data_IF_585268840636
#
_entry.id   IF_585268840636
#
_cell.length_a   1.000
_cell.length_b   1.000
_cell.length_c   1.000
_cell.angle_alpha   90.00
_cell.angle_beta   90.00
_cell.angle_gamma   90.00
#
_symmetry.space_group_name_H-M   'P 1'
#
loop_
_entity.id
_entity.type
_entity.pdbx_description
1 polymer ?
#
# COMPACT_ATOMS: atom_id res chain seq x y z
N UNK A 1 -14.74 -23.11 1.15
CA UNK A 1 -14.69 -22.15 0.35
C UNK A 1 -13.77 -22.16 -0.38
N UNK A 2 -13.56 -22.08 -1.82
CA UNK A 2 -12.92 -22.73 -2.52
C UNK A 2 -11.71 -21.24 -2.78
N UNK A 3 -10.56 -21.51 -2.25
CA UNK A 3 -9.51 -20.23 -2.27
C UNK A 3 -8.95 -20.31 -3.86
N UNK A 4 -9.23 -19.34 -4.82
CA UNK A 4 -8.91 -19.28 -6.36
C UNK A 4 -7.61 -18.63 -6.39
N UNK A 5 -6.37 -18.81 -6.53
CA UNK A 5 -5.37 -17.77 -7.22
C UNK A 5 -5.99 -17.12 -8.04
N UNK A 6 -6.60 -15.52 -8.33
CA UNK A 6 -6.88 -14.87 -9.21
C UNK A 6 -6.04 -14.55 -10.57
N UNK A 7 -6.12 -15.00 -11.73
CA UNK A 7 -5.37 -15.00 -12.80
C UNK A 7 -5.21 -13.57 -13.26
N UNK A 8 -6.22 -12.33 -12.46
CA UNK A 8 -6.06 -11.19 -13.01
C UNK A 8 -4.74 -10.50 -12.06
N UNK A 9 -3.67 -10.08 -12.56
CA UNK A 9 -2.79 -9.55 -11.83
C UNK A 9 -2.98 -8.38 -10.83
N UNK A 10 -2.94 -8.73 -9.45
CA UNK A 10 -2.60 -7.64 -8.84
C UNK A 10 -1.35 -6.90 -9.19
N UNK A 11 -1.53 -5.11 -9.13
CA UNK A 11 -0.90 -4.45 -10.30
C UNK A 11 0.21 -4.69 -9.76
N UNK A 12 0.79 -5.18 -8.82
CA UNK A 12 2.20 -5.47 -8.38
C UNK A 12 2.90 -7.00 -8.51
N UNK A 13 1.67 -8.00 -8.93
CA UNK A 13 2.02 -9.37 -9.44
C UNK A 13 1.59 -9.34 -10.47
N UNK A 14 2.11 -8.37 -11.63
CA UNK A 14 2.03 -8.47 -13.08
C UNK A 14 3.49 -8.89 -13.73
N UNK A 15 4.95 -8.64 -12.93
CA UNK A 15 5.81 -8.83 -13.35
C UNK A 15 6.89 -7.82 -13.83
N UNK A 16 5.92 -6.41 -13.67
CA UNK A 16 6.62 -5.11 -13.98
C UNK A 16 7.09 -4.61 -12.56
N UNK A 17 7.07 -4.59 -11.20
CA UNK A 17 7.90 -4.13 -10.64
C UNK A 17 9.34 -5.01 -10.48
N UNK A 18 10.63 -4.05 -10.85
CA UNK A 18 11.29 -4.57 -10.61
C UNK A 18 11.81 -4.72 -9.40
N UNK A 19 11.40 -4.67 -8.13
CA UNK A 19 11.96 -4.57 -6.79
C UNK A 19 11.47 -6.47 -6.25
N UNK A 20 11.77 -6.99 -5.57
CA UNK A 20 10.83 -7.63 -4.44
C UNK A 20 9.89 -6.96 -3.64
N UNK A 21 8.91 -7.79 -3.68
CA UNK A 21 7.74 -7.10 -2.60
C UNK A 21 8.35 -8.02 -1.08
N UNK A 22 7.77 -7.42 0.11
CA UNK A 22 7.85 -8.25 1.51
C UNK A 22 6.88 -8.27 2.15
N UNK A 23 5.87 -7.08 2.10
CA UNK A 23 4.48 -7.35 2.90
C UNK A 23 3.28 -6.60 1.76
N UNK A 24 2.37 -6.79 2.60
CA UNK A 24 1.12 -6.34 1.45
C UNK A 24 0.08 -6.16 2.65
N UNK A 25 -0.62 -5.32 2.40
CA UNK A 25 -1.91 -4.50 4.12
C UNK A 25 -3.00 -4.08 3.41
N UNK A 26 -3.97 -4.14 3.62
CA UNK A 26 -5.25 -3.88 3.63
C UNK A 26 -5.42 -3.04 4.13
N UNK A 27 -6.11 -1.49 4.06
CA UNK A 27 -6.47 -0.43 4.60
C UNK A 27 -7.91 0.62 3.70
N UNK A 28 -8.32 1.36 4.48
CA UNK A 28 -9.35 2.01 4.00
C UNK A 28 -8.58 3.79 3.75
N UNK A 29 -7.48 3.99 3.19
CA UNK A 29 -6.25 5.24 3.13
C UNK A 29 -7.06 6.20 2.79
N UNK A 30 -7.99 6.82 1.94
CA UNK A 30 -8.68 7.66 1.45
C UNK A 30 -10.31 7.83 2.06
N UNK A 31 -10.23 6.76 3.29
CA UNK A 31 -11.80 6.72 3.57
C UNK A 31 -13.47 6.51 2.98
N UNK A 32 -13.43 6.06 2.35
CA UNK A 32 -14.16 5.84 0.94
C UNK A 32 -15.40 4.62 1.44
N UNK A 33 -14.99 3.95 2.58
CA UNK A 33 -15.27 2.82 3.20
C UNK A 33 -14.84 1.26 2.28
N UNK A 34 -14.25 1.43 1.38
CA UNK A 34 -13.16 0.23 0.49
C UNK A 34 -11.75 0.12 1.14
N UNK A 35 -11.80 -1.03 1.16
CA UNK A 35 -10.38 -1.11 1.77
C UNK A 35 -9.47 -1.55 0.09
N UNK A 36 -8.06 -0.49 0.32
CA UNK A 36 -7.46 -0.65 -0.42
C UNK A 36 -6.03 -0.92 -0.53
N UNK A 37 -4.90 -1.30 -1.75
CA UNK A 37 -4.05 -1.90 -1.00
C UNK A 37 -2.43 -1.27 -1.05
N UNK A 38 -1.79 -1.84 -0.02
CA UNK A 38 -0.85 -0.68 0.41
C UNK A 38 0.56 -2.06 0.02
N UNK A 39 1.54 -2.31 -1.02
CA UNK A 39 2.21 -3.16 -1.09
C UNK A 39 3.92 -2.39 -0.72
N UNK A 40 4.81 -2.97 -0.28
CA UNK A 40 5.80 -3.29 0.38
C UNK A 40 6.72 -3.77 -0.16
N UNK A 41 7.81 -3.30 -0.68
CA UNK A 41 8.75 -3.18 -1.62
C UNK A 41 10.59 -2.78 -1.23
N UNK A 42 11.48 -3.37 -1.90
CA UNK A 42 12.50 -3.06 -1.86
C UNK A 42 13.02 -2.23 -2.17
N UNK A 43 12.36 -1.80 -3.54
CA UNK A 43 12.67 -0.08 -4.02
C UNK A 43 11.14 0.42 -3.54
N UNK A 44 10.61 0.99 -4.52
CA UNK A 44 9.24 1.70 -4.59
C UNK A 44 8.35 0.86 -4.10
N UNK A 45 7.57 1.69 -2.65
CA UNK A 45 6.45 1.37 -2.49
C UNK A 45 5.19 1.50 -3.34
N UNK A 46 3.95 0.84 -3.11
CA UNK A 46 2.96 1.16 -3.72
C UNK A 46 1.69 1.21 -2.74
N UNK A 47 0.88 2.66 -3.12
CA UNK A 47 -0.08 2.45 -2.89
C UNK A 47 -1.31 2.22 -4.02
N UNK A 48 -2.38 1.59 -4.51
CA UNK A 48 -3.32 1.12 -4.83
C UNK A 48 -4.63 0.75 -4.21
N UNK A 49 -5.64 2.43 -4.92
CA UNK A 49 -6.77 2.90 -4.38
C UNK A 49 -7.89 1.98 -5.03
N UNK A 50 -8.55 1.25 -3.91
CA UNK A 50 -9.98 0.94 -4.74
C UNK A 50 -11.19 1.71 -5.10
N UNK A 51 -11.24 1.30 -6.77
CA UNK A 51 -12.19 2.17 -6.97
C UNK A 51 -13.10 1.36 -7.06
N UNK A 52 -14.37 1.73 -6.89
CA UNK A 52 -15.86 1.15 -6.86
C UNK A 52 -17.03 2.04 -7.51
N UNK A 53 -17.28 1.65 -8.56
CA UNK A 53 -18.31 2.54 -9.00
C UNK A 53 -19.42 1.27 -9.35
N UNK A 54 -20.70 1.50 -8.98
CA UNK A 54 -21.70 0.42 -8.56
C UNK A 54 -21.26 -0.68 -8.46
N UNK A 55 -21.12 -1.73 -9.26
CA UNK A 55 -20.99 -3.22 -9.55
C UNK A 55 -19.74 -3.32 -10.02
N UNK A 56 -18.98 -2.02 -11.03
CA UNK A 56 -17.45 -2.30 -10.79
C UNK A 56 -16.88 -2.27 -9.77
N UNK A 57 -15.68 -2.73 -9.76
CA UNK A 57 -14.74 -2.46 -8.82
C UNK A 57 -12.75 -2.92 -9.47
N UNK A 58 -12.25 -1.98 -9.26
CA UNK A 58 -10.85 -1.78 -9.79
C UNK A 58 -9.95 -1.42 -9.17
N UNK A 59 -8.45 -1.43 -9.08
CA UNK A 59 -7.38 -0.52 -8.40
C UNK A 59 -6.36 -0.31 -9.42
N UNK A 60 -6.43 1.11 -8.78
CA UNK A 60 -5.61 2.11 -9.71
C UNK A 60 -4.32 2.56 -8.33
N UNK A 61 -3.20 2.83 -9.24
CA UNK A 61 -1.97 3.27 -8.39
C UNK A 61 -2.11 4.61 -8.26
N UNK A 62 -2.00 5.25 -6.71
CA UNK A 62 -2.05 7.00 -6.36
C UNK A 62 -0.93 7.04 -6.33
N UNK A 63 -0.35 7.69 -7.08
CA UNK A 63 0.97 8.65 -7.75
C UNK A 63 0.94 9.94 -6.87
N UNK A 64 -0.28 10.37 -6.36
CA UNK A 64 -0.62 11.63 -6.00
C UNK A 64 0.01 11.80 -4.16
N UNK A 65 0.57 10.61 -3.43
CA UNK A 65 1.19 10.55 -2.10
C UNK A 65 2.40 10.48 -2.34
N UNK A 66 3.17 10.44 -0.82
CA UNK A 66 4.41 10.22 -0.67
C UNK A 66 4.07 8.88 -0.10
N UNK A 67 3.32 7.88 0.05
CA UNK A 67 3.22 6.66 0.28
C UNK A 67 3.56 5.64 -0.49
N UNK A 68 3.00 6.18 -1.76
CA UNK A 68 3.30 4.81 -3.61
C UNK A 68 4.54 5.85 -4.21
N UNK A 69 5.54 6.73 -3.57
CA UNK A 69 6.53 7.32 -4.44
C UNK A 69 8.07 6.89 -3.81
N UNK A 70 7.56 6.73 -2.65
CA UNK A 70 8.82 6.56 -1.37
C UNK A 70 9.57 5.51 -2.08
N UNK A 71 11.19 6.04 -2.58
CA UNK A 71 11.99 5.19 -3.45
C UNK A 71 12.98 4.19 -2.49
N UNK A 72 13.25 4.80 -1.41
CA UNK A 72 14.68 5.00 -0.70
C UNK A 72 14.67 4.04 0.90
N UNK A 73 13.96 3.27 0.91
CA UNK A 73 13.52 2.44 2.09
C UNK A 73 13.61 1.23 2.32
N UNK A 74 14.32 0.52 1.11
CA UNK A 74 14.35 -1.17 1.32
C UNK A 74 13.43 -1.83 2.30
N UNK A 75 11.98 -1.42 1.73
CA UNK A 75 11.30 -1.32 3.02
C UNK A 75 10.55 -3.47 3.54
N UNK A 76 10.95 -3.75 4.88
CA UNK A 76 9.99 -4.60 4.84
C UNK A 76 8.74 -5.12 5.61
N UNK A 77 8.20 -3.97 6.12
CA UNK A 77 6.81 -4.28 6.63
C UNK A 77 6.31 -2.45 6.67
N UNK A 78 4.76 -2.89 6.65
CA UNK A 78 4.50 -1.38 7.29
C UNK A 78 3.33 -2.28 8.26
N UNK A 79 2.68 -0.80 9.02
CA UNK A 79 1.22 -0.93 9.10
C UNK A 79 0.65 0.36 9.44
N UNK A 80 -0.80 0.35 9.05
CA UNK A 80 -1.86 1.63 9.12
C UNK A 80 -2.40 1.50 10.47
N UNK A 81 -2.42 3.05 11.10
CA UNK A 81 -3.58 3.15 12.11
C UNK A 81 -3.66 4.80 12.60
N UNK A 82 -4.77 5.29 12.78
CA UNK A 82 -5.44 6.20 13.21
C UNK A 82 -3.81 6.67 14.42
N UNK A 83 -2.91 7.27 14.37
CA UNK A 83 -1.92 7.45 15.58
C UNK A 83 -2.50 8.36 16.20
N UNK A 84 -3.39 9.30 15.65
CA UNK A 84 -3.57 10.84 16.80
C UNK A 84 -4.94 11.13 16.83
N UNK A 85 -5.78 10.28 16.53
CA UNK A 85 -7.36 9.94 16.85
C UNK A 85 -7.93 11.24 15.45
N UNK A 86 -7.47 11.57 14.77
CA UNK A 86 -8.45 12.48 14.27
C UNK A 86 -9.24 11.88 13.07
N UNK A 87 -9.06 10.55 13.12
CA UNK A 87 -9.92 9.90 12.17
C UNK A 87 -9.29 9.60 10.71
N UNK A 88 -8.04 9.73 10.14
CA UNK A 88 -7.14 9.04 9.14
C UNK A 88 -6.37 8.14 9.76
N UNK A 89 -5.82 7.63 8.45
CA UNK A 89 -4.78 6.60 8.87
C UNK A 89 -3.84 6.97 8.35
N UNK A 90 -2.76 7.26 9.23
CA UNK A 90 -1.14 7.11 9.11
C UNK A 90 -0.51 5.82 8.80
N UNK A 91 0.60 5.96 8.45
CA UNK A 91 1.62 4.86 8.41
C UNK A 91 2.95 4.43 9.24
N UNK A 92 3.50 3.49 9.51
CA UNK A 92 4.33 3.28 9.74
C UNK A 92 5.65 2.55 8.70
N UNK A 93 6.76 2.98 8.42
CA UNK A 93 7.68 1.69 7.51
C UNK A 93 8.38 1.45 8.06
N UNK A 94 9.23 -0.02 8.22
CA UNK A 94 9.63 -0.40 8.74
C UNK A 94 11.05 -0.89 7.86
N UNK A 95 12.07 -0.12 7.88
CA UNK A 95 12.82 -0.15 6.50
C UNK A 95 14.60 -1.42 6.98
N UNK A 96 14.80 -1.88 5.88
CA UNK A 96 16.07 -2.87 6.30
C UNK A 96 17.42 -1.73 5.80
N UNK A 97 18.65 -2.28 6.12
CA UNK A 97 19.97 -1.81 5.74
C UNK A 97 20.23 -0.64 6.53
N UNK A 98 19.86 -0.50 7.72
CA UNK A 98 20.18 0.88 8.43
C UNK A 98 19.42 2.12 8.07
N UNK A 99 18.44 1.69 7.36
CA UNK A 99 17.59 3.00 6.66
C UNK A 99 16.65 3.52 7.91
N UNK A 100 16.68 4.56 8.04
CA UNK A 100 16.00 4.99 8.96
C UNK A 100 14.01 4.52 8.76
N UNK A 101 13.41 4.43 9.60
CA UNK A 101 11.81 3.80 9.75
C UNK A 101 11.49 5.10 9.30
N UNK A 102 9.81 5.35 9.06
CA UNK A 102 9.36 6.72 8.18
C UNK A 102 7.76 5.96 9.15
N UNK A 103 7.31 7.37 9.57
CA UNK A 103 6.36 7.73 10.05
C UNK A 103 5.87 8.71 8.80
N UNK A 104 4.41 8.42 8.55
CA UNK A 104 3.41 9.12 7.89
C UNK A 104 2.17 9.58 8.77
N UNK A 105 1.96 11.17 9.09
CA UNK A 105 1.10 11.46 9.54
C UNK A 105 0.14 11.50 8.45
N UNK A 106 -0.84 11.43 8.19
CA UNK A 106 -2.06 12.36 7.37
C UNK A 106 -2.83 13.82 8.48
N UNK A 107 -3.32 14.53 7.83
CA UNK A 107 -3.71 15.81 8.62
C UNK A 107 -4.81 16.27 7.44
#
# INVERSE_FOLDING_TARGET
YDLTVSTTPLPNNDGLSPWDSYDAIWADVNSDGFPDLYVVNSGINYLYINIVDGSSRGFQLDTSTPLATDSDTHSRAAAFGDFDGDGDLDLILANANSAPNRFYAKT
#
